data_IF_667131730465
#
_entry.id   IF_667131730465
#
_cell.length_a   1.000
_cell.length_b   1.000
_cell.length_c   1.000
_cell.angle_alpha   90.00
_cell.angle_beta   90.00
_cell.angle_gamma   90.00
#
_symmetry.space_group_name_H-M   'P 1'
#
loop_
_entity.id
_entity.type
_entity.pdbx_description
1 polymer ?
#
# COMPACT_ATOMS: atom_id res chain seq x y z
N UNK A 1 12.53 -15.22 9.59
CA UNK A 1 12.35 -15.22 11.00
C UNK A 1 11.74 -13.51 11.17
N UNK A 2 11.08 -13.02 11.69
CA UNK A 2 10.92 -11.68 12.51
C UNK A 2 11.92 -11.81 13.26
N UNK A 3 12.51 -10.73 13.14
CA UNK A 3 13.55 -10.20 13.96
C UNK A 3 13.42 -9.76 14.99
N UNK A 4 13.98 -10.09 16.33
CA UNK A 4 14.05 -9.31 17.73
C UNK A 4 14.27 -8.17 18.06
N UNK A 5 13.62 -7.30 18.38
CA UNK A 5 13.53 -5.78 18.49
C UNK A 5 13.12 -5.08 19.78
N UNK A 6 14.35 -4.61 20.57
CA UNK A 6 14.41 -4.05 22.06
C UNK A 6 13.12 -3.68 22.24
N UNK A 7 11.80 -3.72 23.15
CA UNK A 7 10.89 -3.08 23.45
C UNK A 7 9.77 -3.29 22.54
N UNK A 8 10.09 -4.78 21.47
CA UNK A 8 8.40 -4.96 20.44
C UNK A 8 8.16 -6.05 20.23
N UNK A 9 7.20 -6.59 20.65
CA UNK A 9 6.75 -8.03 20.05
C UNK A 9 6.18 -8.20 19.18
N UNK A 10 6.78 -9.03 17.81
CA UNK A 10 5.99 -9.63 16.93
C UNK A 10 4.20 -9.45 16.67
N UNK A 11 3.95 -9.25 16.44
CA UNK A 11 2.18 -9.99 16.09
C UNK A 11 1.89 -10.27 14.86
N UNK A 12 2.75 -9.67 13.42
CA UNK A 12 1.90 -10.70 12.06
C UNK A 12 3.37 -10.07 11.49
N UNK A 13 3.60 -11.63 10.41
CA UNK A 13 4.33 -11.14 9.51
C UNK A 13 3.55 -11.01 8.03
N UNK A 14 3.73 -9.96 7.36
CA UNK A 14 2.95 -10.19 5.63
C UNK A 14 4.04 -10.25 5.05
N UNK A 15 3.42 -10.75 3.92
CA UNK A 15 4.89 -11.09 2.40
C UNK A 15 5.85 -10.09 2.46
N UNK A 16 6.07 -8.68 2.59
CA UNK A 16 6.73 -7.58 2.72
C UNK A 16 7.16 -6.81 3.83
N UNK A 17 6.26 -6.73 4.99
CA UNK A 17 6.00 -5.94 6.03
C UNK A 17 5.83 -6.79 7.54
N UNK A 18 6.48 -6.27 8.22
CA UNK A 18 6.23 -7.29 9.74
C UNK A 18 5.89 -6.60 10.70
N UNK A 19 4.67 -6.30 11.12
CA UNK A 19 4.16 -5.94 12.40
C UNK A 19 4.16 -6.28 13.97
N UNK A 20 5.00 -4.89 14.57
CA UNK A 20 4.72 -5.24 16.02
C UNK A 20 3.71 -4.37 17.15
N UNK A 21 4.24 -4.70 17.98
CA UNK A 21 3.22 -4.32 19.23
C UNK A 21 4.59 -3.70 20.12
N UNK A 22 4.49 -2.54 20.80
CA UNK A 22 5.15 -2.45 22.06
C UNK A 22 4.84 -3.89 23.63
N UNK A 23 6.42 -3.83 24.02
CA UNK A 23 6.13 -4.91 25.04
C UNK A 23 5.42 -4.29 26.05
N UNK A 24 4.45 -5.33 26.87
CA UNK A 24 3.70 -4.56 27.87
C UNK A 24 4.39 -4.15 29.15
N UNK A 25 5.52 -3.79 29.27
CA UNK A 25 6.52 -3.76 30.01
C UNK A 25 7.20 -2.28 29.86
N UNK A 26 6.77 -2.15 28.72
CA UNK A 26 7.21 -0.18 28.08
C UNK A 26 5.64 0.43 27.97
N UNK A 27 4.93 -0.17 28.18
CA UNK A 27 3.51 0.43 28.13
C UNK A 27 3.08 1.02 29.60
N UNK A 28 3.49 2.01 29.53
CA UNK A 28 3.01 2.84 31.28
C UNK A 28 1.57 2.83 31.26
N UNK A 29 0.51 2.99 32.31
CA UNK A 29 -0.91 2.90 31.96
C UNK A 29 -1.14 3.66 31.17
N UNK A 30 -2.27 3.64 30.69
CA UNK A 30 -2.93 4.56 29.80
C UNK A 30 -3.30 5.56 30.47
N UNK A 31 -3.05 6.79 29.60
CA UNK A 31 -3.62 7.88 30.44
C UNK A 31 -5.15 7.81 30.35
N UNK A 32 -5.80 8.13 31.73
CA UNK A 32 -6.93 7.87 32.28
C UNK A 32 -8.04 8.96 31.64
N UNK A 33 -7.27 9.53 30.52
CA UNK A 33 -8.39 11.08 30.28
C UNK A 33 -9.09 11.05 29.01
N UNK A 34 -9.47 9.87 28.38
CA UNK A 34 -10.58 9.36 28.03
C UNK A 34 -11.92 8.66 27.99
N UNK A 35 -12.94 9.82 28.12
CA UNK A 35 -14.41 9.78 28.55
C UNK A 35 -15.16 8.54 27.24
N UNK A 36 -15.74 7.64 28.34
CA UNK A 36 -15.96 6.01 27.41
C UNK A 36 -17.10 6.77 26.40
N UNK A 37 -17.71 7.68 26.18
CA UNK A 37 -18.82 7.93 25.27
C UNK A 37 -18.45 7.83 24.04
N UNK A 38 -18.71 6.55 23.54
CA UNK A 38 -19.20 6.40 21.72
C UNK A 38 -18.64 4.76 21.37
N UNK A 39 -17.67 4.28 22.09
CA UNK A 39 -16.74 2.95 21.79
C UNK A 39 -18.30 1.71 22.16
N UNK A 40 -18.01 1.38 20.62
CA UNK A 40 -18.65 0.09 20.56
C UNK A 40 -18.23 -1.22 21.85
N UNK A 41 -19.41 -1.41 22.54
CA UNK A 41 -19.06 -2.08 23.61
C UNK A 41 -18.31 -3.54 23.57
N UNK A 42 -16.94 -3.85 22.22
CA UNK A 42 -16.78 -5.38 22.46
C UNK A 42 -15.43 -5.21 21.63
N UNK A 43 -14.86 -3.86 21.08
CA UNK A 43 -13.88 -3.90 20.50
C UNK A 43 -12.71 -3.92 21.64
N UNK A 44 -12.12 -5.23 21.53
CA UNK A 44 -10.82 -5.54 22.55
C UNK A 44 -9.95 -4.02 21.83
N UNK A 45 -9.55 -3.18 23.11
CA UNK A 45 -8.51 -2.18 22.91
C UNK A 45 -6.99 -2.67 21.83
N UNK A 46 -6.96 -2.03 20.83
CA UNK A 46 -5.77 -2.65 20.28
C UNK A 46 -4.39 -2.24 21.33
N UNK A 47 -3.20 -2.42 20.51
CA UNK A 47 -2.02 -1.62 21.00
C UNK A 47 -2.21 -0.14 20.44
N UNK A 48 -1.64 0.78 21.86
CA UNK A 48 -1.51 2.14 21.90
C UNK A 48 -0.81 2.44 20.25
N UNK A 49 -0.18 1.84 19.75
CA UNK A 49 0.97 2.24 18.21
C UNK A 49 1.43 0.54 18.04
N UNK A 50 1.99 0.77 16.99
CA UNK A 50 2.21 -0.18 15.87
C UNK A 50 3.74 0.22 15.30
N UNK A 51 4.41 -0.71 15.49
CA UNK A 51 5.80 -0.45 14.55
C UNK A 51 5.65 -1.47 13.38
N UNK A 52 5.97 -0.80 12.38
CA UNK A 52 5.65 -1.38 10.84
C UNK A 52 7.69 -1.36 10.42
N UNK A 53 7.75 -2.52 9.93
CA UNK A 53 9.12 -3.19 9.23
C UNK A 53 8.97 -3.58 8.12
N UNK A 54 8.73 -2.79 7.13
CA UNK A 54 9.52 -3.08 5.64
C UNK A 54 10.50 -3.75 5.48
N UNK A 55 10.42 -4.95 4.59
CA UNK A 55 11.99 -6.02 4.50
C UNK A 55 12.14 -6.00 3.22
N UNK A 56 13.84 -6.31 3.03
CA UNK A 56 14.10 -6.42 1.70
C UNK A 56 13.35 -8.07 0.99
N UNK A 57 12.69 -8.46 2.03
CA UNK A 57 11.76 -9.50 0.85
C UNK A 57 10.59 -8.60 -0.48
N UNK A 58 11.02 -9.62 -1.47
CA UNK A 58 9.98 -9.34 -2.71
C UNK A 58 8.88 -10.43 -2.82
N UNK A 59 7.67 -10.16 -3.29
CA UNK A 59 6.56 -10.74 -3.51
C UNK A 59 5.92 -10.60 -5.31
N UNK A 60 5.58 -11.84 -5.56
CA UNK A 60 5.37 -11.61 -6.72
C UNK A 60 4.14 -12.90 -7.36
N UNK A 61 3.00 -12.64 -7.84
CA UNK A 61 2.24 -13.63 -8.03
C UNK A 61 1.43 -14.80 -6.62
N UNK A 62 1.83 -13.44 -5.51
CA UNK A 62 1.16 -13.96 -4.05
C UNK A 62 2.61 -14.99 -3.41
N UNK A 63 3.58 -15.39 -4.31
CA UNK A 63 4.52 -16.06 -3.55
C UNK A 63 5.77 -15.23 -3.15
N UNK A 64 6.07 -15.16 -1.69
CA UNK A 64 7.48 -14.33 -1.22
C UNK A 64 8.27 -15.06 -2.11
N UNK A 65 9.46 -14.18 -3.00
CA UNK A 65 10.90 -14.70 -3.12
C UNK A 65 11.73 -15.54 -2.61
N UNK A 66 12.51 -16.31 -2.45
CA UNK A 66 13.80 -16.70 -1.63
C UNK A 66 14.32 -15.59 -1.51
N UNK A 67 14.87 -15.01 -2.01
CA UNK A 67 15.75 -13.73 -2.34
C UNK A 67 15.67 -12.44 -1.93
N UNK A 68 16.54 -11.95 -1.52
CA UNK A 68 15.74 -10.58 -0.48
C UNK A 68 16.64 -9.62 -1.78
N UNK A 69 16.18 -8.24 -1.81
CA UNK A 69 16.81 -7.44 -2.51
C UNK A 69 17.46 -6.25 -1.74
N UNK A 70 18.41 -6.06 -1.49
CA UNK A 70 19.61 -5.26 -0.72
C UNK A 70 18.79 -3.51 -0.83
N UNK A 71 18.48 -3.15 0.38
CA UNK A 71 18.32 -2.12 0.92
C UNK A 71 16.98 -1.65 0.12
N UNK A 72 15.79 -2.68 -0.57
CA UNK A 72 14.29 -2.40 -0.86
C UNK A 72 13.44 -1.93 0.11
N UNK A 73 13.59 -2.40 1.26
CA UNK A 73 12.67 -2.04 2.62
C UNK A 73 13.32 -0.27 3.05
N UNK A 74 14.24 -0.18 3.00
CA UNK A 74 14.70 0.96 3.03
C UNK A 74 13.76 2.54 2.42
N UNK A 75 14.47 1.72 0.95
CA UNK A 75 13.38 3.06 -0.13
C UNK A 75 12.09 2.51 -0.17
N UNK A 76 11.40 1.54 -0.14
CA UNK A 76 10.04 1.84 0.03
C UNK A 76 9.77 2.61 1.07
N UNK A 77 10.25 2.39 2.06
CA UNK A 77 9.84 2.82 3.50
C UNK A 77 9.90 4.69 3.36
N UNK A 78 11.57 5.08 2.75
CA UNK A 78 11.34 6.53 2.60
C UNK A 78 10.47 7.17 1.53
N UNK A 79 10.12 6.61 0.85
CA UNK A 79 9.60 6.58 -0.66
C UNK A 79 8.05 6.94 -0.21
N UNK A 80 7.22 6.60 1.04
CA UNK A 80 5.65 6.05 1.32
C UNK A 80 5.88 7.32 2.58
N UNK A 81 6.75 7.57 3.21
CA UNK A 81 7.17 8.98 3.99
C UNK A 81 6.90 10.35 3.41
N UNK A 82 7.62 10.00 2.31
CA UNK A 82 7.90 11.19 1.17
C UNK A 82 6.37 11.76 0.76
N UNK A 83 5.66 10.30 0.43
CA UNK A 83 4.43 10.61 -0.73
C UNK A 83 3.46 11.09 0.55
N UNK A 84 3.15 10.53 2.18
CA UNK A 84 2.31 10.68 2.78
C UNK A 84 2.48 12.40 3.41
N UNK A 85 3.66 12.85 3.15
CA UNK A 85 3.94 14.25 3.47
C UNK A 85 3.59 15.21 2.22
N UNK A 86 3.68 14.90 1.01
CA UNK A 86 3.22 15.10 0.26
C UNK A 86 1.42 15.56 0.27
N UNK A 87 1.42 14.52 0.46
CA UNK A 87 -0.43 14.18 0.48
C UNK A 87 -0.70 14.65 1.61
N UNK A 88 -0.36 14.85 2.51
CA UNK A 88 -1.06 16.08 4.07
C UNK A 88 -2.20 16.80 3.91
N UNK A 89 -2.28 17.73 3.17
CA UNK A 89 -2.86 18.66 2.76
C UNK A 89 -4.54 17.80 2.42
N UNK A 90 -4.03 16.88 2.11
CA UNK A 90 -5.87 15.95 1.95
C UNK A 90 -6.26 15.47 2.57
N UNK A 91 -5.77 14.36 3.40
CA UNK A 91 -5.80 13.52 3.89
C UNK A 91 -4.64 13.68 5.73
N UNK A 92 -5.48 13.27 6.73
CA UNK A 92 -4.33 12.84 7.24
C UNK A 92 -4.05 11.40 7.65
N UNK A 93 -2.53 10.72 7.53
CA UNK A 93 -2.33 9.61 7.91
C UNK A 93 -1.52 8.74 8.85
N UNK A 94 -1.32 8.10 8.94
CA UNK A 94 -1.42 7.09 10.00
C UNK A 94 -0.04 6.72 11.13
N UNK A 95 1.16 8.13 10.74
CA UNK A 95 2.33 8.38 11.29
C UNK A 95 1.58 8.72 12.41
N UNK A 96 3.11 8.67 13.52
CA UNK A 96 3.10 9.08 15.01
C UNK A 96 4.81 9.45 15.01
N UNK A 97 5.50 8.72 14.75
CA UNK A 97 6.89 8.88 14.59
C UNK A 97 7.85 7.80 13.69
N UNK A 98 8.98 8.44 12.90
CA UNK A 98 10.11 8.08 11.79
C UNK A 98 11.23 7.99 12.58
N UNK A 99 12.20 6.97 11.87
CA UNK A 99 13.55 6.81 12.28
C UNK A 99 14.41 8.69 11.90
N UNK A 100 15.67 8.63 12.22
CA UNK A 100 16.35 9.03 11.86
C UNK A 100 16.57 9.69 10.87
N UNK A 101 16.94 8.12 9.76
CA UNK A 101 17.32 8.46 8.11
C UNK A 101 16.39 8.61 7.60
N UNK A 102 14.67 9.51 8.02
CA UNK A 102 13.49 9.60 7.52
C UNK A 102 14.45 10.51 6.27
N UNK A 103 13.53 10.87 5.64
CA UNK A 103 13.21 12.20 4.52
C UNK A 103 13.30 13.12 5.15
N UNK A 104 14.19 13.97 4.44
CA UNK A 104 13.52 15.41 5.43
C UNK A 104 12.50 16.25 5.46
N UNK A 105 11.43 15.47 4.47
CA UNK A 105 10.10 16.09 3.96
C UNK A 105 9.21 15.32 5.31
N UNK A 106 9.46 14.11 5.95
CA UNK A 106 9.46 13.43 7.01
C UNK A 106 8.33 14.44 8.35
N UNK A 107 8.93 15.81 8.53
CA UNK A 107 8.60 16.66 9.50
C UNK A 107 6.83 17.00 8.59
N UNK A 108 6.52 17.13 6.99
CA UNK A 108 4.92 17.20 6.76
C UNK A 108 4.74 16.36 7.12
N UNK A 109 4.76 14.66 7.20
CA UNK A 109 4.04 13.60 7.01
C UNK A 109 3.87 13.58 8.52
N UNK A 110 4.82 14.15 9.50
CA UNK A 110 4.05 14.47 11.09
C UNK A 110 3.15 15.29 11.44
N UNK A 111 3.02 16.53 10.54
CA UNK A 111 2.03 17.32 10.56
C UNK A 111 0.30 16.71 11.57
N UNK A 112 0.75 17.42 12.56
CA UNK A 112 -0.80 17.05 13.58
C UNK A 112 -0.77 15.91 13.77
N UNK A 113 0.37 15.15 14.00
CA UNK A 113 0.37 13.75 14.40
C UNK A 113 0.44 13.65 15.86
N UNK A 114 -0.11 12.60 17.14
CA UNK A 114 -0.43 12.66 18.35
C UNK A 114 0.90 12.51 18.55
N UNK A 115 1.13 13.20 19.96
CA UNK A 115 2.34 13.19 20.39
C UNK A 115 2.63 11.50 20.84
N UNK A 116 4.07 10.54 20.24
CA UNK A 116 4.34 9.67 21.50
C UNK A 116 5.50 9.38 21.97
N UNK A 117 5.49 8.37 22.80
CA UNK A 117 6.79 7.95 23.21
C UNK A 117 7.22 6.83 22.48
N UNK A 118 6.88 6.26 21.67
CA UNK A 118 7.32 5.22 21.42
C UNK A 118 8.54 5.64 19.91
N UNK A 119 9.49 5.34 19.94
CA UNK A 119 10.28 5.92 18.76
C UNK A 119 10.92 4.55 17.56
N UNK A 120 11.27 4.13 16.88
CA UNK A 120 11.74 3.83 16.17
C UNK A 120 13.05 3.03 15.88
N UNK A 121 13.08 1.92 16.62
CA UNK A 121 14.47 1.21 16.50
C UNK A 121 15.63 1.14 16.09
N UNK A 122 16.72 0.93 16.51
CA UNK A 122 18.07 1.53 15.41
C UNK A 122 18.78 0.22 14.55
N UNK A 123 17.81 -0.60 14.96
CA UNK A 123 18.31 -1.79 14.20
C UNK A 123 17.31 -1.78 12.71
N UNK A 124 16.45 -1.03 13.01
CA UNK A 124 15.35 -1.11 11.85
C UNK A 124 15.30 0.27 10.92
N UNK A 125 16.38 0.98 11.28
CA UNK A 125 16.19 2.89 11.44
C UNK A 125 16.04 2.98 9.83
N UNK A 126 15.37 4.04 9.07
CA UNK A 126 15.30 3.88 7.99
C UNK A 126 14.50 2.87 7.17
N UNK A 127 13.55 2.06 7.45
CA UNK A 127 13.05 0.89 6.77
C UNK A 127 11.77 0.66 7.67
N UNK A 128 11.67 1.29 8.90
CA UNK A 128 10.37 1.31 9.90
C UNK A 128 9.90 2.60 10.39
N UNK A 129 8.60 2.15 10.72
CA UNK A 129 7.69 3.59 10.91
C UNK A 129 7.08 3.14 12.71
N UNK A 130 6.41 4.31 13.33
CA UNK A 130 5.73 4.04 14.22
C UNK A 130 4.25 4.83 13.88
N UNK A 131 3.11 3.89 13.92
CA UNK A 131 2.51 4.12 13.22
C UNK A 131 0.82 3.87 14.30
N UNK A 132 0.20 4.65 14.53
CA UNK A 132 -1.53 4.19 15.15
C UNK A 132 -1.76 3.35 14.90
N UNK A 133 -2.46 2.24 15.93
CA UNK A 133 -3.68 1.12 15.64
C UNK A 133 -4.77 1.81 15.19
N UNK A 134 -4.99 1.64 13.93
CA UNK A 134 -6.37 1.81 12.84
C UNK A 134 -7.36 0.79 13.07
N UNK A 135 -8.90 0.88 12.60
CA UNK A 135 -9.61 0.00 12.26
C UNK A 135 -9.51 -0.33 10.70
N UNK A 136 -8.95 -1.06 10.49
CA UNK A 136 -8.68 -0.95 8.75
C UNK A 136 -9.87 -1.39 8.22
N UNK A 137 -9.99 -0.53 7.05
CA UNK A 137 -11.42 -0.82 6.31
C UNK A 137 -10.93 -2.30 5.69
N UNK A 138 -11.71 -2.84 5.42
CA UNK A 138 -11.30 -4.53 4.86
C UNK A 138 -11.36 -4.31 2.96
N UNK A 139 -11.00 -2.77 2.38
CA UNK A 139 -11.16 -2.74 1.25
C UNK A 139 -9.59 -2.21 0.68
N UNK A 140 -9.34 -2.73 -0.56
CA UNK A 140 -8.14 -2.20 -1.38
C UNK A 140 -8.67 -1.32 -2.31
N UNK A 141 -8.23 0.09 -2.04
CA UNK A 141 -8.66 1.59 -3.05
C UNK A 141 -7.93 1.59 -4.03
N UNK A 142 -7.82 0.96 -5.16
CA UNK A 142 -7.32 1.15 -6.80
C UNK A 142 -7.93 1.90 -6.96
N UNK A 143 -7.14 3.36 -7.35
CA UNK A 143 -7.20 3.99 -8.67
C UNK A 143 -6.56 3.89 -9.44
N UNK A 144 -6.86 3.67 -11.00
CA UNK A 144 -6.62 3.15 -12.29
C UNK A 144 -6.50 4.56 -13.06
N UNK A 145 -5.10 5.22 -13.73
CA UNK A 145 -5.74 6.32 -14.89
C UNK A 145 -5.35 5.87 -16.14
N UNK A 146 -4.55 4.58 -16.43
CA UNK A 146 -4.56 3.90 -17.08
C UNK A 146 -4.50 2.63 -17.12
N UNK A 147 -5.15 1.82 -18.61
CA UNK A 147 -5.93 0.61 -18.30
C UNK A 147 -4.62 -0.26 -18.78
N UNK A 148 -4.35 -1.35 -18.11
CA UNK A 148 -3.25 -2.32 -17.93
C UNK A 148 -3.31 -3.35 -17.15
N UNK A 149 -2.91 -4.76 -17.01
CA UNK A 149 -3.00 -5.57 -15.86
C UNK A 149 -4.16 -6.04 -15.61
N UNK A 150 -5.03 -6.44 -14.74
CA UNK A 150 -6.21 -7.30 -14.19
C UNK A 150 -7.02 -6.58 -15.16
N UNK A 151 -7.09 -4.94 -14.99
CA UNK A 151 -8.27 -3.86 -15.52
C UNK A 151 -8.46 -4.15 -16.55
N UNK A 152 -7.26 -4.32 -17.70
CA UNK A 152 -6.83 -4.76 -19.50
C UNK A 152 -7.86 -5.83 -19.54
N UNK A 153 -7.48 -6.93 -18.46
CA UNK A 153 -8.15 -8.31 -18.48
C UNK A 153 -9.92 -8.16 -18.70
N UNK A 154 -10.11 -7.59 -17.54
CA UNK A 154 -11.71 -7.64 -17.04
C UNK A 154 -12.35 -6.58 -18.25
N UNK A 155 -11.32 -5.53 -18.98
CA UNK A 155 -12.13 -5.09 -19.78
C UNK A 155 -11.86 -5.45 -21.18
N UNK A 156 -11.42 -6.36 -21.83
CA UNK A 156 -11.11 -7.46 -22.77
C UNK A 156 -12.48 -8.18 -23.01
N UNK A 157 -13.04 -8.71 -21.37
CA UNK A 157 -14.11 -9.53 -20.95
C UNK A 157 -15.25 -8.81 -21.42
N UNK A 158 -15.57 -8.26 -20.66
CA UNK A 158 -16.80 -7.45 -20.52
C UNK A 158 -17.02 -5.85 -20.98
N UNK A 159 -16.16 -5.28 -21.41
CA UNK A 159 -15.95 -4.03 -22.19
C UNK A 159 -15.96 -2.91 -20.80
N UNK A 160 -16.00 -3.31 -19.59
CA UNK A 160 -15.82 -2.93 -18.37
C UNK A 160 -14.82 -3.31 -17.06
N UNK A 161 -14.66 -2.18 -16.33
CA UNK A 161 -13.68 -2.61 -15.15
C UNK A 161 -14.28 -2.43 -13.59
N UNK A 162 -14.63 -3.15 -12.83
CA UNK A 162 -15.59 -3.09 -11.72
C UNK A 162 -16.73 -2.72 -12.05
N UNK A 163 -17.19 -2.78 -12.88
CA UNK A 163 -18.74 -2.53 -13.44
C UNK A 163 -18.66 -1.25 -13.93
N UNK A 164 -17.64 -0.53 -13.72
CA UNK A 164 -17.61 0.70 -14.91
C UNK A 164 -17.90 0.60 -15.96
N UNK A 165 -18.57 0.67 -16.91
CA UNK A 165 -18.13 0.54 -18.54
C UNK A 165 -17.27 1.57 -19.41
N UNK A 166 -16.39 1.41 -19.76
CA UNK A 166 -15.07 1.82 -20.46
C UNK A 166 -15.66 2.15 -22.28
N UNK A 167 -14.90 2.82 -22.78
CA UNK A 167 -14.90 3.54 -24.61
C UNK A 167 -14.85 2.32 -24.92
N UNK A 168 -14.86 1.88 -26.38
CA UNK A 168 -14.59 0.61 -26.88
C UNK A 168 -13.25 1.44 -27.43
N UNK A 169 -12.24 -0.07 -27.94
CA UNK A 169 -10.91 0.43 -28.31
C UNK A 169 -9.87 0.49 -27.27
N UNK A 170 -10.10 1.03 -26.19
CA UNK A 170 -9.17 0.68 -25.23
C UNK A 170 -8.38 -0.33 -25.56
N UNK A 171 -6.81 -0.43 -25.35
CA UNK A 171 -5.91 -1.47 -25.53
C UNK A 171 -4.90 -1.36 -24.37
N UNK A 172 -3.77 -1.79 -24.24
CA UNK A 172 -2.63 -1.81 -23.36
C UNK A 172 -2.20 -0.28 -23.18
N UNK A 173 -1.49 -0.28 -22.03
CA UNK A 173 -1.85 1.22 -21.33
C UNK A 173 -2.33 2.54 -21.99
N UNK A 174 -3.51 2.30 -22.38
CA UNK A 174 -4.70 3.30 -22.76
C UNK A 174 -4.93 4.05 -21.72
N UNK A 175 -4.08 5.51 -22.38
CA UNK A 175 -5.05 6.63 -20.99
C UNK A 175 -6.40 6.55 -20.91
N UNK A 176 -7.02 6.86 -19.41
CA UNK A 176 -8.56 6.76 -19.44
C UNK A 176 -8.65 8.21 -19.33
N UNK A 177 -9.80 8.78 -19.73
CA UNK A 177 -10.21 9.99 -19.85
C UNK A 177 -10.06 11.02 -18.25
N UNK A 178 -11.05 10.13 -17.22
CA UNK A 178 -11.10 10.44 -16.07
C UNK A 178 -10.21 9.43 -15.18
N UNK A 179 -9.37 9.28 -14.29
CA UNK A 179 -9.37 7.92 -13.53
C UNK A 179 -10.00 7.38 -12.52
N UNK A 180 -10.27 6.38 -12.88
CA UNK A 180 -11.54 5.40 -12.19
C UNK A 180 -11.13 4.63 -10.92
N UNK A 181 -12.41 4.74 -9.98
CA UNK A 181 -12.04 3.58 -8.77
C UNK A 181 -12.27 2.71 -9.19
N UNK A 182 -11.53 1.26 -8.31
CA UNK A 182 -11.80 -0.21 -8.94
C UNK A 182 -11.31 -0.79 -7.92
N UNK A 183 -12.35 -0.82 -6.64
CA UNK A 183 -11.61 -1.47 -5.15
C UNK A 183 -11.74 -3.21 -5.48
N UNK A 184 -10.72 -3.43 -4.55
CA UNK A 184 -11.02 -4.56 -4.42
C UNK A 184 -10.84 -5.01 -3.20
N UNK A 185 -11.97 -6.59 -2.63
CA UNK A 185 -11.92 -6.74 -1.66
C UNK A 185 -10.35 -7.69 -0.87
N UNK A 186 -10.35 -6.85 0.04
CA UNK A 186 -9.22 -7.71 0.89
C UNK A 186 -9.62 -9.62 1.40
N UNK A 187 -8.92 -10.13 0.45
CA UNK A 187 -8.98 -11.80 0.59
C UNK A 187 -8.40 -12.26 1.74
N UNK A 188 -8.83 -13.20 2.59
CA UNK A 188 -8.20 -14.08 3.53
C UNK A 188 -6.63 -14.34 3.30
N UNK A 189 -5.89 -14.86 4.13
CA UNK A 189 -4.08 -14.91 3.86
C UNK A 189 -4.19 -15.93 3.13
N UNK A 190 -4.09 -16.02 2.07
CA UNK A 190 -3.71 -17.04 1.00
C UNK A 190 -4.32 -16.95 -0.34
N UNK A 191 -5.53 -16.10 -0.33
CA UNK A 191 -6.44 -16.19 -1.33
C UNK A 191 -6.35 -14.49 -2.07
N UNK A 192 -6.72 -14.73 -3.10
CA UNK A 192 -6.23 -13.38 -4.11
C UNK A 192 -7.75 -12.39 -4.01
N UNK A 193 -7.22 -11.20 -3.59
CA UNK A 193 -7.96 -9.87 -3.81
C UNK A 193 -8.90 -9.75 -4.82
N UNK A 194 -10.23 -9.68 -4.56
CA UNK A 194 -11.28 -10.10 -5.67
C UNK A 194 -11.97 -8.60 -5.83
N UNK A 195 -11.42 -8.33 -7.53
CA UNK A 195 -12.27 -6.87 -7.78
C UNK A 195 -13.82 -6.99 -7.73
N UNK A 196 -14.22 -6.01 -6.84
CA UNK A 196 -14.98 -5.62 -6.54
C UNK A 196 -15.98 -4.41 -7.00
N UNK A 197 -17.49 -4.40 -7.08
CA UNK A 197 -18.15 -3.19 -7.95
C UNK A 197 -18.30 -2.17 -6.58
N UNK A 198 -18.23 -0.66 -7.22
CA UNK A 198 -19.15 0.32 -5.83
C UNK A 198 -20.13 -0.02 -5.19
N UNK A 199 -21.03 -0.47 -5.75
CA UNK A 199 -22.14 -0.97 -4.94
C UNK A 199 -21.86 -2.21 -4.29
N UNK A 200 -21.17 -2.87 -4.72
CA UNK A 200 -20.44 -4.49 -3.48
C UNK A 200 -19.82 -3.99 -2.42
N UNK A 201 -19.49 -2.77 -2.84
CA UNK A 201 -18.27 -1.66 -1.89
C UNK A 201 -19.07 -1.28 -0.79
N UNK A 202 -20.09 -0.21 -1.00
CA UNK A 202 -21.05 -0.05 -0.40
C UNK A 202 -21.98 -0.65 0.61
N UNK A 203 -22.29 -2.06 -0.05
CA UNK A 203 -23.19 -2.96 1.03
C UNK A 203 -21.88 -3.71 2.27
N UNK A 204 -20.73 -3.78 1.91
CA UNK A 204 -19.59 -3.94 2.53
C UNK A 204 -19.47 -3.06 3.76
N UNK A 205 -19.46 -2.15 3.77
CA UNK A 205 -18.81 -1.09 4.31
C UNK A 205 -19.54 0.35 4.69
N UNK A 206 -21.14 0.23 3.76
CA UNK A 206 -21.97 1.40 4.06
C UNK A 206 -21.68 2.73 2.78
N UNK A 207 -22.63 2.93 2.85
CA UNK A 207 -22.56 4.04 1.32
C UNK A 207 -21.38 5.28 1.64
N UNK A 208 -22.10 5.78 2.97
CA UNK A 208 -21.03 6.86 3.44
C UNK A 208 -19.66 6.81 3.28
N UNK A 209 -19.16 5.80 3.80
CA UNK A 209 -17.76 5.21 4.01
C UNK A 209 -17.35 5.02 2.57
N UNK A 210 -18.08 4.19 1.90
CA UNK A 210 -17.92 3.94 0.73
C UNK A 210 -17.37 5.31 -0.65
N UNK A 211 -17.92 6.04 -0.32
CA UNK A 211 -18.60 7.28 -0.99
C UNK A 211 -17.20 8.72 -0.46
N UNK A 212 -16.86 8.03 0.50
CA UNK A 212 -15.46 9.02 1.23
C UNK A 212 -14.26 8.51 0.65
N UNK A 213 -14.34 7.17 0.81
CA UNK A 213 -13.12 6.08 0.46
C UNK A 213 -12.86 6.31 -1.40
N UNK A 214 -14.09 6.58 -1.75
CA UNK A 214 -13.66 6.32 -3.51
C UNK A 214 -13.07 7.40 -3.90
N UNK A 215 -13.78 9.05 -3.40
CA UNK A 215 -13.44 10.43 -3.84
C UNK A 215 -12.17 10.74 -3.37
N UNK A 216 -11.82 10.51 -1.85
CA UNK A 216 -10.50 10.85 -1.46
C UNK A 216 -9.51 9.78 -2.36
N UNK A 217 -9.85 8.96 -2.27
CA UNK A 217 -8.69 7.66 -3.43
C UNK A 217 -8.64 8.83 -4.76
N UNK A 218 -9.78 9.06 -5.54
CA UNK A 218 -9.75 10.15 -6.80
C UNK A 218 -8.58 11.00 -6.77
N UNK A 219 -8.67 12.00 -5.40
CA UNK A 219 -8.40 13.11 -5.11
C UNK A 219 -6.78 12.88 -5.01
N UNK A 220 -6.75 11.64 -3.84
CA UNK A 220 -5.21 11.04 -3.60
C UNK A 220 -4.04 11.06 -5.19
N UNK A 221 -4.71 10.05 -5.74
CA UNK A 221 -4.65 9.93 -7.00
C UNK A 221 -3.90 10.86 -7.99
N UNK A 222 -4.98 12.12 -8.20
CA UNK A 222 -4.96 13.15 -9.19
C UNK A 222 -3.88 14.01 -8.60
N UNK A 223 -3.65 14.39 -7.05
CA UNK A 223 -2.49 15.31 -6.71
C UNK A 223 -1.21 14.35 -7.15
N UNK A 224 -0.89 13.09 -6.71
CA UNK A 224 0.20 12.24 -6.87
C UNK A 224 0.70 12.03 -9.05
N UNK A 225 -0.46 12.29 -10.01
CA UNK A 225 -0.18 11.85 -10.61
C UNK A 225 0.38 13.69 -10.75
N UNK A 226 -0.20 14.21 -10.95
CA UNK A 226 0.48 15.74 -11.08
C UNK A 226 2.30 15.81 -10.78
N UNK A 227 1.88 15.42 -9.62
CA UNK A 227 3.25 15.65 -8.98
C UNK A 227 4.32 14.61 -9.48
N UNK A 228 3.90 13.19 -10.33
CA UNK A 228 5.19 12.62 -10.91
C UNK A 228 5.05 13.08 -12.13
N UNK A 229 4.16 13.62 -12.62
CA UNK A 229 4.37 14.33 -14.20
C UNK A 229 5.70 15.11 -14.12
N UNK A 230 5.57 15.84 -13.12
CA UNK A 230 6.41 17.00 -13.07
C UNK A 230 8.58 16.23 -13.31
N UNK A 231 8.02 15.32 -12.93
CA UNK A 231 9.56 14.11 -12.99
C UNK A 231 9.35 13.47 -13.86
N UNK A 232 8.48 13.29 -14.92
CA UNK A 232 8.86 12.76 -15.94
C UNK A 232 8.57 10.92 -15.61
N UNK A 233 6.90 10.75 -14.65
CA UNK A 233 6.49 9.70 -14.14
C UNK A 233 5.51 9.75 -14.30
N UNK A 234 4.79 8.48 -14.87
CA UNK A 234 3.04 8.11 -15.15
C UNK A 234 3.32 7.43 -13.74
N UNK A 235 2.44 7.55 -13.15
CA UNK A 235 1.59 6.48 -11.99
C UNK A 235 0.44 5.85 -13.30
N UNK A 236 0.64 4.66 -13.45
CA UNK A 236 -0.61 4.48 -14.08
C UNK A 236 -1.92 3.61 -13.52
N UNK A 237 -1.36 3.29 -12.03
CA UNK A 237 -2.53 2.57 -11.24
C UNK A 237 -1.59 2.62 -10.00
N UNK A 238 -2.49 3.09 -8.62
CA UNK A 238 -2.39 2.50 -7.35
C UNK A 238 -3.27 2.47 -6.58
N UNK A 239 -2.56 1.16 -4.78
CA UNK A 239 -3.42 1.36 -4.30
C UNK A 239 -3.50 1.52 -3.19
N UNK A 240 -4.77 2.75 -2.48
CA UNK A 240 -4.59 3.28 -0.79
C UNK A 240 -5.32 2.60 -0.42
N UNK A 241 -4.82 2.11 0.90
CA UNK A 241 -5.55 1.64 2.13
C UNK A 241 -5.94 2.41 3.12
N UNK A 242 -7.50 2.16 3.96
CA UNK A 242 -7.70 3.60 4.98
C UNK A 242 -8.38 2.54 5.86
N UNK A 243 -7.61 3.50 7.52
CA UNK A 243 -8.62 2.88 8.56
C UNK A 243 -9.52 4.17 9.38
N UNK A 244 -9.69 3.52 10.15
CA UNK A 244 -10.68 4.51 10.66
C UNK A 244 -9.92 4.40 12.61
N UNK A 245 -9.68 5.79 12.90
CA UNK A 245 -9.01 6.17 14.07
C UNK A 245 -9.75 5.73 15.34
N UNK A 246 -10.29 5.24 16.09
CA UNK A 246 -10.93 4.40 17.32
C UNK A 246 -10.97 4.87 17.98
N UNK A 247 -10.24 6.50 18.61
CA UNK A 247 -10.21 7.74 19.35
C UNK A 247 -11.21 8.83 18.74
N UNK A 248 -10.74 9.15 17.42
CA UNK A 248 -11.30 10.14 16.44
C UNK A 248 -12.34 10.14 15.72
N UNK A 249 -12.38 8.71 15.32
CA UNK A 249 -12.91 8.83 14.33
C UNK A 249 -13.03 8.90 12.96
N UNK A 250 -11.82 9.68 12.87
CA UNK A 250 -11.23 10.06 11.63
C UNK A 250 -11.01 9.13 10.35
N UNK A 251 -11.73 9.28 9.22
CA UNK A 251 -10.50 8.29 8.18
C UNK A 251 -9.33 8.59 8.30
N UNK A 252 -9.19 7.87 7.72
CA UNK A 252 -6.99 7.86 8.50
C UNK A 252 -6.64 7.29 7.29
N UNK A 253 -5.43 7.56 6.02
CA UNK A 253 -4.46 7.10 5.37
C UNK A 253 -3.46 6.12 5.61
N UNK A 254 -3.65 4.96 5.62
CA UNK A 254 -3.19 3.78 6.09
C UNK A 254 -1.77 2.92 5.05
N UNK A 255 -1.17 1.94 5.56
CA UNK A 255 -0.20 1.14 5.11
C UNK A 255 0.82 1.92 3.93
N UNK A 256 1.77 1.35 3.03
CA UNK A 256 2.63 2.01 2.10
C UNK A 256 1.30 2.72 0.71
N UNK A 257 2.12 3.97 0.26
CA UNK A 257 1.71 4.34 -0.65
C UNK A 257 2.16 4.60 -1.73
N UNK A 258 1.92 4.77 -3.11
CA UNK A 258 2.90 5.48 -3.71
C UNK A 258 4.12 4.84 -4.05
N UNK A 259 4.30 3.21 -3.49
CA UNK A 259 5.78 2.50 -3.66
C UNK A 259 5.61 1.68 -5.00
N UNK A 260 6.73 1.30 -5.40
CA UNK A 260 6.92 0.21 -6.37
C UNK A 260 6.30 -0.96 -6.11
N UNK A 261 5.84 -1.56 -4.97
CA UNK A 261 4.86 -2.79 -4.38
C UNK A 261 3.47 -2.21 -4.46
N UNK A 262 3.34 -0.77 -4.81
CA UNK A 262 1.43 -0.71 -4.54
C UNK A 262 1.03 -0.45 -5.58
N UNK A 263 2.09 0.43 -6.55
CA UNK A 263 1.96 1.33 -7.83
C UNK A 263 2.41 0.68 -9.18
N UNK A 264 2.04 1.10 -10.14
CA UNK A 264 2.54 0.87 -11.74
C UNK A 264 2.94 2.55 -11.34
N UNK A 265 4.57 2.32 -11.65
CA UNK A 265 5.57 3.33 -12.25
C UNK A 265 5.95 3.49 -13.95
N UNK A 266 5.76 4.24 -14.64
CA UNK A 266 6.48 4.34 -16.23
C UNK A 266 7.33 5.53 -16.86
N UNK A 267 8.63 5.40 -17.08
CA UNK A 267 8.77 6.43 -17.69
C UNK A 267 7.89 7.36 -18.71
N UNK A 268 7.60 8.48 -18.47
CA UNK A 268 6.85 9.26 -19.53
C UNK A 268 6.88 9.18 -20.60
N UNK A 269 8.84 9.50 -20.79
CA UNK A 269 9.18 9.23 -22.29
C UNK A 269 8.98 7.68 -23.43
N UNK A 270 8.94 7.11 -22.45
CA UNK A 270 8.84 5.66 -23.33
C UNK A 270 7.54 5.30 -23.32
N UNK A 271 6.65 5.64 -22.32
CA UNK A 271 5.36 5.45 -22.86
C UNK A 271 5.11 5.39 -24.24
N UNK A 272 4.07 4.33 -24.63
CA UNK A 272 3.11 4.04 -26.17
C UNK A 272 2.34 3.49 -25.86
N UNK A 273 0.78 4.03 -26.04
CA UNK A 273 -0.20 3.56 -26.02
C UNK A 273 -0.63 2.72 -26.69
N UNK A 274 -1.01 1.02 -26.36
CA UNK A 274 -0.70 0.22 -27.30
C UNK A 274 0.37 -1.18 -27.03
N UNK A 275 1.10 -0.50 -26.05
CA UNK A 275 2.20 -1.32 -25.98
C UNK A 275 2.65 -1.89 -24.38
N UNK A 276 2.97 -2.72 -23.84
CA UNK A 276 3.49 -3.00 -22.76
C UNK A 276 4.54 -1.53 -22.25
N UNK A 277 4.06 -0.97 -21.43
CA UNK A 277 5.18 0.40 -20.88
C UNK A 277 6.66 -0.50 -20.25
N UNK A 278 7.83 0.60 -20.23
CA UNK A 278 8.77 -0.20 -19.56
C UNK A 278 8.31 0.37 -18.41
N UNK A 279 8.53 -0.33 -16.88
CA UNK A 279 8.06 -0.07 -15.66
C UNK A 279 9.34 -0.23 -14.19
N UNK A 280 9.06 0.97 -13.62
CA UNK A 280 9.90 1.29 -12.52
C UNK A 280 9.67 0.35 -11.03
N UNK A 281 8.75 -0.63 -11.78
CA UNK A 281 7.96 -1.28 -10.80
C UNK A 281 8.33 -3.42 -10.42
N UNK A 282 7.72 -3.73 -9.61
CA UNK A 282 7.29 -5.53 -9.74
C UNK A 282 7.65 -5.99 -11.07
N UNK A 283 6.81 -4.82 -12.36
CA UNK A 283 6.85 -5.44 -13.79
C UNK A 283 7.75 -6.39 -14.29
N UNK A 284 8.92 -5.61 -13.90
CA UNK A 284 10.67 -5.93 -14.92
C UNK A 284 10.54 -7.59 -13.96
N UNK A 285 10.19 -7.49 -12.86
CA UNK A 285 10.42 -9.11 -11.94
C UNK A 285 9.40 -9.87 -12.48
N UNK A 286 8.05 -9.36 -12.55
CA UNK A 286 7.16 -10.55 -13.03
C UNK A 286 7.20 -11.14 -14.40
N UNK A 287 7.88 -9.80 -15.81
CA UNK A 287 8.22 -10.39 -16.80
C UNK A 287 9.36 -11.51 -16.91
N UNK A 288 10.07 -11.45 -15.66
CA UNK A 288 11.23 -12.35 -15.74
C UNK A 288 10.38 -13.66 -15.31
N UNK A 289 10.03 -13.44 -13.65
CA UNK A 289 9.45 -14.89 -13.54
C UNK A 289 8.80 -15.91 -14.82
N UNK A 290 7.47 -15.20 -15.84
CA UNK A 290 6.93 -15.70 -16.98
C UNK A 290 8.14 -15.97 -18.04
N UNK A 291 8.65 -15.58 -18.34
CA UNK A 291 10.08 -15.78 -19.23
C UNK A 291 10.70 -17.05 -19.18
N UNK A 292 11.22 -17.57 -20.28
CA UNK A 292 11.64 -18.89 -20.29
C UNK A 292 12.83 -19.38 -19.36
N UNK A 293 13.82 -17.57 -19.57
CA UNK A 293 14.64 -17.59 -18.24
C UNK A 293 14.25 -18.59 -16.69
N UNK A 294 13.33 -17.98 -16.34
CA UNK A 294 13.22 -18.50 -15.19
C UNK A 294 12.93 -19.55 -14.87
N UNK A 295 12.08 -20.88 -15.73
CA UNK A 295 11.97 -22.48 -15.67
C UNK A 295 10.86 -22.40 -14.96
N UNK A 296 10.33 -21.58 -14.46
CA UNK A 296 9.15 -21.45 -13.43
C UNK A 296 8.02 -21.28 -14.05
N UNK A 297 6.98 -22.64 -13.69
CA UNK A 297 5.61 -22.58 -14.16
C UNK A 297 4.69 -22.17 -12.86
N UNK A 298 3.91 -21.09 -13.33
CA UNK A 298 3.08 -20.74 -12.20
C UNK A 298 1.69 -21.73 -12.02
N UNK A 299 1.24 -22.88 -12.76
CA UNK A 299 0.43 -23.35 -12.47
C UNK A 299 0.72 -24.63 -12.22
N UNK A 300 2.11 -25.03 -12.03
CA UNK A 300 2.27 -26.00 -10.83
C UNK A 300 1.88 -25.98 -9.57
N UNK A 301 1.92 -24.93 -9.20
CA UNK A 301 1.94 -24.98 -7.57
C UNK A 301 3.05 -24.88 -6.76
N UNK A 302 4.48 -24.82 -7.74
CA UNK A 302 5.72 -24.88 -7.46
C UNK A 302 5.97 -23.29 -6.85
N UNK A 303 7.16 -23.24 -5.88
CA UNK A 303 7.33 -21.93 -5.19
C UNK A 303 8.06 -21.48 -6.43
N UNK A 304 8.21 -19.98 -6.72
CA UNK A 304 9.47 -19.45 -7.80
C UNK A 304 10.54 -19.30 -7.19
N UNK A 305 11.75 -19.45 -8.38
CA UNK A 305 12.76 -20.17 -8.30
C UNK A 305 13.70 -18.48 -7.34
N UNK A 306 15.33 -18.77 -7.19
CA UNK A 306 16.07 -17.71 -6.77
C UNK A 306 15.96 -16.48 -7.79
N UNK A 307 16.21 -15.60 -7.67
CA UNK A 307 16.52 -14.32 -8.40
C UNK A 307 17.94 -14.59 -8.78
N UNK A 308 18.00 -14.68 -9.98
CA UNK A 308 20.03 -14.57 -10.20
C UNK A 308 20.25 -13.00 -10.55
N UNK A 309 21.53 -12.56 -9.46
CA UNK A 309 22.15 -11.57 -9.38
C UNK A 309 21.80 -10.65 -10.61
N UNK A 310 22.24 -10.67 -11.15
CA UNK A 310 21.18 -10.20 -12.81
C UNK A 310 20.07 -9.07 -12.46
N UNK A 311 18.84 -9.49 -11.80
CA UNK A 311 17.46 -9.11 -11.64
C UNK A 311 17.62 -8.58 -10.13
N UNK A 312 18.25 -8.99 -9.72
CA UNK A 312 18.11 -8.41 -7.99
C UNK A 312 18.96 -7.63 -7.61
N UNK A 313 20.15 -7.12 -8.67
CA UNK A 313 20.71 -5.97 -8.66
C UNK A 313 20.06 -4.91 -9.34
#
# INVERSE_FOLDING_TARGET
MTATLHGWTPLSAGKVRDIYAPDEAVVGPAPQTATQAGRPRHAKAGPEALLMVTSDRISAYDYVLPTLIPGKGAVLNQLAIWWMGQLRPLVENHLLAVGTKAPAEASRALEGAQPTRFTVPAEVDGRAVVCRSLHMIPIECVVRGYLTGSGLAEYRESGSVCGIKLPEGLTEASRLEEPIFTPAAKAELGEHDENITFEQTAERIGEELAVAIRDLSIALYRAARDIAAERGIIIADTKFEFGIDVTTGALVLADEILTPDSSRFWPADQWVEGQVAPSFDKQYLRDWLVSEQSGWDRSSGANPPALPESVAA
#
